data_IF_830749315848
#
_entry.id   IF_830749315848
#
_cell.length_a   1.000
_cell.length_b   1.000
_cell.length_c   1.000
_cell.angle_alpha   90.00
_cell.angle_beta   90.00
_cell.angle_gamma   90.00
#
_symmetry.space_group_name_H-M   'P 1'
#
loop_
_entity.id
_entity.type
_entity.pdbx_description
1 polymer ?
#
# COMPACT_ATOMS: atom_id res chain seq x y z
N UNK A 1 16.06 1.83 -18.92
CA UNK A 1 14.95 1.97 -18.01
C UNK A 1 14.46 1.58 -17.36
N UNK A 2 14.10 -0.04 -18.23
CA UNK A 2 12.86 -0.75 -17.00
C UNK A 2 13.30 -0.89 -15.53
N UNK A 3 14.68 -1.11 -15.33
CA UNK A 3 15.46 -1.87 -14.54
C UNK A 3 15.53 -0.88 -13.28
N UNK A 4 15.61 0.54 -13.34
CA UNK A 4 15.25 1.89 -12.60
C UNK A 4 13.72 1.61 -11.69
N UNK A 5 12.72 1.09 -12.86
CA UNK A 5 11.51 0.74 -12.78
C UNK A 5 11.00 0.03 -11.74
N UNK A 6 11.69 -1.10 -12.00
CA UNK A 6 11.44 -2.51 -11.22
C UNK A 6 12.37 -2.65 -10.18
N UNK A 7 12.60 -1.25 -9.95
CA UNK A 7 13.62 -1.02 -8.24
C UNK A 7 12.91 -0.02 -7.50
N UNK A 8 12.06 0.95 -8.13
CA UNK A 8 11.53 2.02 -7.49
C UNK A 8 10.30 2.03 -6.89
N UNK A 9 9.24 0.73 -8.32
CA UNK A 9 7.92 1.15 -8.29
C UNK A 9 7.60 0.15 -7.13
N UNK A 10 8.29 -0.97 -5.93
CA UNK A 10 7.80 -1.43 -4.80
C UNK A 10 7.87 -0.33 -3.82
N UNK A 11 8.80 0.25 -3.65
CA UNK A 11 8.72 1.51 -2.60
C UNK A 11 7.75 2.99 -3.07
N UNK A 12 7.97 3.19 -4.25
CA UNK A 12 7.09 4.20 -4.52
C UNK A 12 5.62 4.27 -4.56
N UNK A 13 5.06 2.60 -4.48
CA UNK A 13 3.52 2.59 -4.18
C UNK A 13 3.59 2.13 -2.92
N UNK A 14 4.00 1.80 -1.96
CA UNK A 14 3.94 1.50 -0.66
C UNK A 14 3.83 2.94 0.11
N UNK A 15 4.65 4.03 -0.65
CA UNK A 15 4.87 5.37 -0.11
C UNK A 15 3.21 6.12 -0.26
N UNK A 16 2.73 5.69 -1.85
CA UNK A 16 1.97 6.27 -2.53
C UNK A 16 0.49 5.98 -1.34
N UNK A 17 0.51 4.51 -0.74
CA UNK A 17 -0.44 3.99 -0.39
C UNK A 17 -0.84 4.65 1.18
N UNK A 18 0.46 4.32 1.49
CA UNK A 18 0.85 4.97 2.99
C UNK A 18 -0.03 6.21 3.15
N UNK A 19 0.53 6.99 2.56
CA UNK A 19 -0.04 8.64 2.29
C UNK A 19 -1.69 8.60 1.94
N UNK A 20 -2.12 7.90 1.31
CA UNK A 20 -3.30 7.61 1.01
C UNK A 20 -4.67 7.50 1.69
N UNK A 21 -4.20 6.20 2.55
CA UNK A 21 -4.41 5.53 3.91
C UNK A 21 -4.54 6.46 4.93
N UNK A 22 -2.85 7.07 5.61
CA UNK A 22 -3.54 8.08 6.30
C UNK A 22 -3.93 9.07 6.23
N UNK A 23 -4.25 9.58 4.99
CA UNK A 23 -4.38 10.80 4.31
C UNK A 23 -6.53 10.45 4.77
N UNK A 24 -6.73 9.26 4.34
CA UNK A 24 -8.31 8.93 4.20
C UNK A 24 -8.61 8.59 6.15
N UNK A 25 -7.93 8.23 6.73
CA UNK A 25 -7.95 8.43 8.24
C UNK A 25 -8.14 9.91 8.56
N UNK A 26 -7.08 10.85 8.50
CA UNK A 26 -7.35 11.92 8.58
C UNK A 26 -8.89 12.36 8.38
N UNK A 27 -9.23 12.20 6.95
CA UNK A 27 -10.28 13.12 6.51
C UNK A 27 -11.29 12.39 7.43
N UNK A 28 -11.75 10.56 7.61
CA UNK A 28 -12.84 10.25 8.24
C UNK A 28 -12.67 10.62 9.90
N UNK A 29 -11.63 11.17 10.47
CA UNK A 29 -11.70 11.90 11.80
C UNK A 29 -12.16 13.37 11.46
N UNK A 30 -12.53 13.99 10.35
CA UNK A 30 -12.73 15.38 10.84
C UNK A 30 -14.40 15.56 10.06
N UNK A 31 -14.31 16.57 10.80
CA UNK A 31 -15.86 17.46 10.58
C UNK A 31 -16.37 17.29 9.37
N UNK A 32 -15.67 17.44 8.62
CA UNK A 32 -16.15 17.16 6.87
C UNK A 32 -16.53 15.76 6.60
N UNK A 33 -16.17 14.75 7.22
CA UNK A 33 -16.78 13.30 6.90
C UNK A 33 -18.49 13.68 7.19
N UNK A 34 -18.41 13.66 8.64
CA UNK A 34 -19.92 14.00 9.36
C UNK A 34 -20.77 15.34 8.82
N UNK A 35 -19.88 16.32 8.30
CA UNK A 35 -20.90 17.55 7.17
C UNK A 35 -21.32 16.58 5.89
N UNK A 36 -20.62 15.60 5.20
CA UNK A 36 -20.91 14.47 4.12
C UNK A 36 -22.06 13.56 4.38
N UNK A 37 -22.98 13.77 5.29
CA UNK A 37 -23.82 12.55 6.03
C UNK A 37 -23.00 10.98 6.14
N UNK A 38 -21.33 10.71 6.40
CA UNK A 38 -20.65 9.56 5.93
C UNK A 38 -20.08 9.18 7.21
N UNK A 39 -21.26 8.10 8.09
CA UNK A 39 -21.12 8.06 9.01
C UNK A 39 -19.73 7.28 9.40
N UNK A 40 -19.31 6.58 10.98
CA UNK A 40 -17.88 6.14 11.09
C UNK A 40 -17.77 4.87 10.85
N UNK A 41 -19.10 4.14 10.49
CA UNK A 41 -19.10 2.58 9.76
C UNK A 41 -18.66 2.80 8.32
N UNK A 42 -18.99 3.41 7.87
CA UNK A 42 -18.62 3.50 6.26
C UNK A 42 -17.19 4.34 6.37
N UNK A 43 -16.57 5.27 7.20
CA UNK A 43 -14.96 5.06 7.21
C UNK A 43 -14.58 3.92 7.72
N UNK A 44 -14.67 3.20 8.57
CA UNK A 44 -14.60 1.45 8.71
C UNK A 44 -14.03 0.97 7.70
N UNK A 45 -15.51 0.74 6.71
CA UNK A 45 -15.51 0.20 5.33
C UNK A 45 -14.39 1.04 4.58
N UNK A 46 -14.26 2.00 4.26
CA UNK A 46 -13.18 2.62 3.33
C UNK A 46 -11.87 2.28 3.37
N UNK A 47 -11.46 2.30 4.88
CA UNK A 47 -10.13 2.52 5.59
C UNK A 47 -9.67 0.67 5.18
N UNK A 48 -10.92 -0.07 5.72
CA UNK A 48 -10.55 -1.51 4.91
C UNK A 48 -10.43 -1.75 3.50
N UNK A 49 -11.21 -0.96 2.93
CA UNK A 49 -11.05 -1.63 1.27
C UNK A 49 -9.64 -1.14 0.84
N UNK A 50 -9.26 0.67 1.29
CA UNK A 50 -8.01 0.51 1.30
C UNK A 50 -6.64 -0.58 1.37
N UNK A 51 -6.99 -0.59 2.83
CA UNK A 51 -5.81 -1.47 3.22
C UNK A 51 -5.97 -2.70 2.28
N UNK A 52 -6.84 -3.25 1.86
CA UNK A 52 -6.67 -4.62 0.86
C UNK A 52 -6.75 -3.86 -0.30
N UNK A 53 -7.19 -3.03 -0.97
CA UNK A 53 -6.13 -2.66 -1.89
C UNK A 53 -4.49 -2.23 -2.27
N UNK A 54 -3.97 -1.66 -1.33
CA UNK A 54 -2.56 -1.43 -0.84
C UNK A 54 -2.04 -3.13 -0.98
N UNK A 55 -2.65 -4.18 -0.25
CA UNK A 55 -1.83 -4.86 0.17
C UNK A 55 -1.92 -5.72 -1.19
N UNK A 56 -3.25 -6.03 -2.06
CA UNK A 56 -3.60 -6.91 -3.51
C UNK A 56 -2.34 -5.91 -4.60
N UNK A 57 -1.91 -4.87 -4.54
CA UNK A 57 -1.07 -4.16 -5.22
C UNK A 57 0.36 -4.66 -4.75
N UNK A 58 0.58 -4.34 -3.78
CA UNK A 58 2.01 -4.84 -3.15
C UNK A 58 2.13 -6.85 -3.91
N UNK A 59 1.11 -7.40 -3.64
CA UNK A 59 1.35 -9.09 -4.06
C UNK A 59 1.42 -8.85 -5.56
N UNK A 60 1.07 -8.00 -6.46
CA UNK A 60 0.80 -7.89 -8.05
C UNK A 60 2.12 -7.95 -8.40
N UNK A 61 2.66 -6.69 -7.66
CA UNK A 61 4.16 -6.76 -7.64
C UNK A 61 5.04 -7.65 -8.02
N UNK A 62 5.03 -8.41 -6.32
CA UNK A 62 5.51 -9.29 -6.33
C UNK A 62 5.69 -10.11 -6.89
N UNK A 63 4.36 -10.88 -7.25
CA UNK A 63 3.86 -11.53 -8.92
C UNK A 63 4.70 -11.02 -10.20
N UNK A 64 4.34 -9.65 -10.40
CA UNK A 64 5.00 -9.54 -11.83
C UNK A 64 6.11 -9.27 -11.85
N UNK A 65 7.03 -9.05 -10.69
CA UNK A 65 8.78 -9.16 -10.44
C UNK A 65 9.03 -10.73 -10.74
N UNK A 66 8.46 -11.50 -10.24
CA UNK A 66 8.70 -13.04 -10.59
C UNK A 66 8.73 -13.55 -11.88
N UNK A 67 7.40 -13.26 -12.22
CA UNK A 67 7.23 -13.51 -13.29
C UNK A 67 8.11 -13.18 -14.78
N UNK A 68 8.10 -14.54 -16.00
CA UNK A 68 9.07 -14.82 -16.58
C UNK A 68 9.19 -13.29 -17.49
N UNK A 69 8.23 -12.97 -17.46
CA UNK A 69 7.80 -11.55 -18.69
C UNK A 69 8.30 -10.36 -17.78
N UNK A 70 9.00 -10.08 -17.21
CA UNK A 70 8.80 -8.81 -16.43
C UNK A 70 10.48 -9.38 -15.55
N UNK A 71 11.08 -10.72 -15.53
CA UNK A 71 12.38 -10.85 -15.03
C UNK A 71 13.46 -9.79 -15.70
N UNK A 72 14.41 -9.43 -14.46
CA UNK A 72 15.80 -8.56 -15.46
C UNK A 72 16.62 -9.74 -15.99
N UNK A 73 17.32 -9.49 -16.75
CA UNK A 73 18.24 -10.48 -17.03
C UNK A 73 19.64 -10.65 -16.54
N UNK A 74 19.87 -9.17 -15.49
CA UNK A 74 21.14 -8.90 -14.26
C UNK A 74 20.28 -9.96 -13.17
N UNK A 75 21.33 -10.40 -12.57
CA UNK A 75 20.61 -11.59 -11.89
C UNK A 75 20.86 -10.48 -10.31
N UNK A 76 21.75 -9.61 -10.18
CA UNK A 76 21.60 -8.74 -9.43
C UNK A 76 20.07 -7.53 -8.76
N UNK A 77 20.02 -7.40 -10.11
CA UNK A 77 18.59 -5.97 -10.42
C UNK A 77 17.42 -7.13 -9.91
N UNK A 78 17.28 -8.24 -10.58
CA UNK A 78 16.05 -9.41 -9.80
C UNK A 78 15.60 -9.31 -8.29
N UNK A 79 17.03 -9.68 -7.91
CA UNK A 79 17.48 -10.04 -6.49
C UNK A 79 16.89 -8.65 -5.90
N UNK A 80 17.60 -7.53 -5.85
CA UNK A 80 17.24 -6.03 -5.53
C UNK A 80 15.56 -5.94 -5.41
N UNK A 81 15.23 -6.04 -6.93
CA UNK A 81 13.70 -5.33 -6.73
C UNK A 81 12.38 -6.82 -6.36
N UNK A 82 13.26 -8.18 -6.15
CA UNK A 82 12.30 -8.78 -4.86
C UNK A 82 12.92 -8.69 -4.10
N UNK A 83 14.04 -7.89 -3.29
CA UNK A 83 13.85 -7.71 -2.05
C UNK A 83 13.26 -6.73 -1.53
N UNK A 84 13.09 -5.69 -2.64
CA UNK A 84 12.26 -4.36 -2.25
C UNK A 84 10.89 -4.44 -2.37
N UNK A 85 10.12 -5.66 -3.14
CA UNK A 85 8.83 -5.92 -3.36
C UNK A 85 8.44 -6.52 -1.71
N UNK A 86 9.61 -7.02 -1.13
CA UNK A 86 9.17 -8.06 0.06
C UNK A 86 9.14 -7.22 1.23
N UNK A 87 10.18 -6.15 1.39
CA UNK A 87 10.24 -5.26 2.31
C UNK A 87 9.02 -4.13 1.94
N UNK A 88 8.49 -3.48 1.03
CA UNK A 88 7.67 -3.14 1.05
C UNK A 88 6.01 -4.11 1.03
N UNK A 89 5.58 -4.87 1.01
CA UNK A 89 4.66 -6.14 1.21
C UNK A 89 4.61 -5.80 2.54
N UNK A 90 5.98 -5.99 3.29
CA UNK A 90 6.19 -6.06 5.13
C UNK A 90 5.74 -5.01 5.54
N UNK A 91 5.97 -3.50 4.53
CA UNK A 91 5.94 -2.36 5.27
C UNK A 91 4.48 -2.39 5.19
N UNK A 92 3.99 -2.42 4.15
CA UNK A 92 2.32 -2.51 4.20
C UNK A 92 1.92 -2.75 5.06
N UNK A 93 2.08 -4.16 5.77
CA UNK A 93 1.34 -4.81 6.69
C UNK A 93 1.69 -4.64 8.06
N UNK A 94 2.88 -3.77 8.29
CA UNK A 94 3.42 -3.06 9.35
C UNK A 94 2.93 -2.17 9.81
N UNK A 95 2.72 -0.97 8.89
CA UNK A 95 2.12 0.09 9.01
C UNK A 95 0.94 0.40 8.75
N UNK A 96 -0.11 -0.38 8.15
CA UNK A 96 -1.24 -0.22 7.70
C UNK A 96 -2.47 -0.89 8.59
N UNK A 97 -1.80 -1.61 9.77
CA UNK A 97 -2.49 -2.89 10.64
C UNK A 97 -3.09 -1.70 11.42
N UNK A 98 -2.22 -1.17 12.16
CA UNK A 98 -2.84 0.13 13.22
C UNK A 98 -4.42 0.74 12.57
N UNK A 99 -4.56 1.05 11.36
CA UNK A 99 -5.79 1.96 10.93
C UNK A 99 -6.55 0.79 11.12
N UNK A 100 -6.69 -0.49 10.69
CA UNK A 100 -7.72 -2.08 10.76
C UNK A 100 -7.98 -1.64 12.28
N UNK A 101 -6.85 -2.14 13.23
CA UNK A 101 -7.07 -2.69 14.51
C UNK A 101 -6.86 -1.59 15.55
N UNK A 102 -7.19 -0.34 15.39
CA UNK A 102 -7.24 0.89 16.18
C UNK A 102 -8.29 1.85 16.29
N UNK A 103 -8.84 2.14 16.96
CA UNK A 103 -9.81 3.01 17.41
C UNK A 103 -9.30 4.51 16.36
N UNK A 104 -9.95 4.90 15.51
CA UNK A 104 -8.69 6.05 14.65
C UNK A 104 -9.34 7.20 15.38
N UNK A 105 -10.50 7.18 15.57
CA UNK A 105 -11.06 8.55 16.61
C UNK A 105 -11.68 8.50 17.76
N UNK A 106 -10.12 9.05 18.52
CA UNK A 106 -10.65 9.01 20.13
C UNK A 106 -10.89 10.90 20.16
#
# INVERSE_FOLDING_TARGET
MTDILRISVPLTAWLAAFSAVYGLQGLVCSQRWADAGLDLTAGRIAMMVAWAAAVALQLVFLLALRSPRFVSRSAFVRWVSLMLAISALVATLWTLLPVVTTSACL
#
